data_IF_187436840588
#
_entry.id   IF_187436840588
#
_cell.length_a   1.000
_cell.length_b   1.000
_cell.length_c   1.000
_cell.angle_alpha   90.00
_cell.angle_beta   90.00
_cell.angle_gamma   90.00
#
_symmetry.space_group_name_H-M   'P 1'
#
loop_
_entity.id
_entity.type
_entity.pdbx_description
1 polymer ?
#
# COMPACT_ATOMS: atom_id res chain seq x y z
N UNK A 1 -12.19 1.83 0.96
CA UNK A 1 -13.05 2.79 0.24
C UNK A 1 -12.13 3.64 -0.70
N UNK A 2 -12.73 3.90 -1.67
CA UNK A 2 -12.11 4.77 -2.72
C UNK A 2 -11.69 6.20 -2.32
N UNK A 3 -10.60 6.73 -2.14
CA UNK A 3 -10.88 8.17 -1.80
C UNK A 3 -10.71 8.90 -2.62
N UNK A 4 -10.80 8.80 -3.95
CA UNK A 4 -10.86 9.25 -5.48
C UNK A 4 -13.03 9.70 -5.36
N UNK A 5 -13.60 10.58 -5.01
CA UNK A 5 -14.47 10.85 -4.37
C UNK A 5 -15.38 12.06 -5.69
N UNK A 6 -16.42 12.24 -5.66
CA UNK A 6 -16.98 13.90 -6.34
C UNK A 6 -16.90 14.89 -5.49
N UNK A 7 -17.04 14.43 -4.31
CA UNK A 7 -16.47 15.54 -3.38
C UNK A 7 -14.75 16.34 -3.51
N UNK A 8 -14.10 14.89 -3.77
CA UNK A 8 -12.72 15.28 -3.99
C UNK A 8 -12.27 16.22 -5.37
N UNK A 9 -12.87 15.43 -6.03
CA UNK A 9 -12.90 16.23 -7.90
C UNK A 9 -13.38 17.42 -7.88
N UNK A 10 -14.60 18.35 -6.89
CA UNK A 10 -15.02 19.86 -6.90
C UNK A 10 -14.22 20.19 -5.75
N UNK A 11 -13.50 20.02 -4.38
CA UNK A 11 -12.49 20.58 -3.81
C UNK A 11 -11.51 20.74 -4.51
N UNK A 12 -11.02 19.81 -5.76
CA UNK A 12 -9.70 20.16 -6.66
C UNK A 12 -10.38 21.53 -7.61
N UNK A 13 -11.32 21.20 -8.12
CA UNK A 13 -11.92 22.56 -9.17
C UNK A 13 -12.06 23.64 -8.53
N UNK A 14 -12.55 23.84 -6.60
CA UNK A 14 -12.78 25.10 -6.23
C UNK A 14 -11.51 25.48 -5.53
N UNK A 15 -10.16 24.54 -5.79
CA UNK A 15 -8.41 24.98 -5.54
C UNK A 15 -8.02 25.43 -6.88
N UNK A 16 -8.42 25.21 -7.46
CA UNK A 16 -8.24 25.51 -9.07
C UNK A 16 -6.92 24.65 -9.39
N UNK A 17 -6.38 23.51 -8.90
CA UNK A 17 -5.51 22.60 -9.07
C UNK A 17 -5.64 21.62 -9.89
N UNK A 18 -4.83 20.77 -10.38
CA UNK A 18 -5.13 19.21 -11.00
C UNK A 18 -6.39 19.28 -11.94
N UNK A 19 -6.38 20.32 -12.98
CA UNK A 19 -7.47 20.53 -14.02
C UNK A 19 -7.86 19.01 -14.66
N UNK A 20 -7.06 18.39 -15.34
CA UNK A 20 -7.16 16.93 -15.76
C UNK A 20 -8.05 16.13 -14.55
N UNK A 21 -8.26 16.41 -12.98
CA UNK A 21 -9.30 15.78 -12.58
C UNK A 21 -10.57 16.36 -12.24
N UNK A 22 -10.86 17.31 -12.81
CA UNK A 22 -11.82 17.99 -12.68
C UNK A 22 -13.34 17.62 -13.45
N UNK A 23 -14.61 17.60 -12.67
CA UNK A 23 -15.44 16.87 -13.03
C UNK A 23 -15.63 17.58 -15.07
N UNK A 24 -16.18 16.33 -15.72
CA UNK A 24 -16.47 16.99 -17.09
C UNK A 24 -17.82 17.10 -17.25
N UNK A 25 -18.14 18.34 -17.61
CA UNK A 25 -19.78 18.79 -17.96
C UNK A 25 -20.02 19.14 -18.98
N UNK A 26 -19.62 18.07 -20.20
CA UNK A 26 -20.25 18.57 -21.26
C UNK A 26 -21.42 17.11 -21.59
N UNK A 27 -21.22 16.22 -20.77
CA UNK A 27 -22.85 15.46 -20.74
C UNK A 27 -23.90 16.34 -19.73
N UNK A 28 -25.00 15.78 -19.83
CA UNK A 28 -26.21 16.53 -19.09
C UNK A 28 -26.40 15.50 -17.75
N UNK A 29 -25.23 14.46 -17.04
CA UNK A 29 -24.69 14.41 -16.26
C UNK A 29 -23.16 14.73 -15.74
N UNK A 30 -22.55 15.56 -14.62
CA UNK A 30 -21.40 15.65 -14.86
C UNK A 30 -21.23 14.53 -14.33
N UNK A 31 -20.18 14.25 -15.07
CA UNK A 31 -19.35 12.54 -15.33
C UNK A 31 -17.51 12.91 -14.87
N UNK A 32 -17.07 11.82 -13.91
CA UNK A 32 -15.79 11.45 -13.94
C UNK A 32 -15.38 10.83 -14.82
N UNK A 33 -14.11 11.51 -15.45
CA UNK A 33 -13.60 10.74 -16.45
C UNK A 33 -12.40 9.93 -15.34
N UNK A 34 -12.10 9.10 -15.81
CA UNK A 34 -11.09 7.88 -15.03
C UNK A 34 -9.63 8.89 -14.91
N UNK A 35 -9.80 9.06 -13.45
CA UNK A 35 -8.20 9.30 -13.41
C UNK A 35 -6.80 8.76 -13.67
N UNK A 36 -5.71 9.59 -14.42
CA UNK A 36 -4.76 8.99 -14.71
C UNK A 36 -3.98 7.89 -14.17
N UNK A 37 -4.39 7.96 -12.85
CA UNK A 37 -3.55 7.00 -11.41
C UNK A 37 -4.62 5.69 -11.46
N UNK A 38 -5.65 5.39 -11.99
CA UNK A 38 -6.56 4.79 -11.81
C UNK A 38 -6.39 3.54 -13.19
N UNK A 39 -6.46 2.40 -12.74
CA UNK A 39 -6.11 0.85 -13.34
C UNK A 39 -8.10 0.77 -14.11
N UNK A 40 -7.33 0.50 -15.34
CA UNK A 40 -8.41 -0.25 -16.07
C UNK A 40 -9.22 -1.44 -15.49
N UNK A 41 -10.61 -1.71 -15.80
CA UNK A 41 -10.57 -3.49 -14.96
C UNK A 41 -9.87 -4.30 -15.51
N UNK A 42 -9.19 -4.00 -16.82
CA UNK A 42 -8.41 -5.67 -17.39
C UNK A 42 -6.79 -5.39 -16.85
N UNK A 43 -6.64 -4.58 -16.50
CA UNK A 43 -5.12 -4.48 -16.06
C UNK A 43 -5.40 -4.58 -14.65
N UNK A 44 -6.25 -4.58 -13.29
CA UNK A 44 -6.38 -4.74 -12.38
C UNK A 44 -6.73 -6.73 -12.39
N UNK A 45 -6.89 -7.43 -13.25
CA UNK A 45 -7.18 -8.73 -13.41
C UNK A 45 -5.87 -8.98 -13.68
N UNK A 46 -4.81 -8.82 -14.52
CA UNK A 46 -3.74 -8.42 -14.56
C UNK A 46 -2.65 -8.23 -13.56
N UNK A 47 -2.83 -7.18 -12.55
CA UNK A 47 -2.26 -7.29 -11.25
C UNK A 47 -2.35 -8.55 -10.71
N UNK A 48 -3.66 -8.89 -10.40
CA UNK A 48 -4.47 -9.61 -9.59
C UNK A 48 -3.75 -11.42 -9.98
N UNK A 49 -3.98 -11.39 -11.22
CA UNK A 49 -3.39 -12.61 -12.13
C UNK A 49 -1.66 -12.56 -11.18
N UNK A 50 -1.10 -11.42 -11.65
CA UNK A 50 0.42 -11.44 -11.38
C UNK A 50 0.84 -11.79 -9.92
N UNK A 51 -0.23 -11.08 -8.73
CA UNK A 51 0.04 -11.54 -7.71
C UNK A 51 -0.02 -13.08 -6.93
N UNK A 52 -0.93 -13.87 -7.77
CA UNK A 52 -1.70 -14.93 -7.52
C UNK A 52 -0.62 -15.92 -8.02
N UNK A 53 0.40 -15.97 -9.07
CA UNK A 53 1.17 -16.80 -9.40
C UNK A 53 2.34 -16.64 -8.54
N UNK A 54 2.53 -15.75 -7.86
CA UNK A 54 3.61 -15.44 -7.24
C UNK A 54 3.18 -16.78 -5.83
N UNK A 55 4.17 -17.54 -5.46
CA UNK A 55 4.50 -18.21 -4.56
C UNK A 55 5.25 -18.14 -3.43
N UNK A 56 5.31 -17.58 -2.02
CA UNK A 56 6.42 -17.57 -0.95
C UNK A 56 6.92 -18.89 -0.41
N UNK A 57 8.12 -18.61 0.50
CA UNK A 57 8.03 -20.10 1.18
C UNK A 57 7.42 -20.06 2.31
N UNK A 58 7.29 -21.30 2.85
CA UNK A 58 6.21 -21.80 4.37
C UNK A 58 6.75 -20.64 5.45
N UNK A 59 5.51 -19.98 5.82
CA UNK A 59 6.01 -18.80 7.06
C UNK A 59 6.34 -17.50 6.54
N UNK A 60 6.37 -17.29 5.38
CA UNK A 60 6.96 -15.69 4.75
C UNK A 60 5.69 -15.35 4.62
N UNK A 61 4.79 -15.47 4.14
CA UNK A 61 3.25 -14.64 3.93
C UNK A 61 2.37 -15.62 3.63
N UNK A 62 1.31 -15.24 3.83
CA UNK A 62 -0.31 -16.11 3.17
C UNK A 62 -0.44 -16.84 1.77
N UNK A 63 -0.63 -17.41 1.75
CA UNK A 63 -1.15 -17.43 0.33
C UNK A 63 -1.70 -16.92 -0.56
N UNK A 64 -1.56 -16.24 -1.60
CA UNK A 64 -2.05 -14.91 -2.29
C UNK A 64 -3.15 -15.50 -2.84
N UNK A 65 -3.40 -16.70 -3.83
CA UNK A 65 -4.50 -17.11 -4.40
C UNK A 65 -5.76 -16.45 -3.72
N UNK A 66 -5.32 -17.31 -2.31
CA UNK A 66 -6.43 -17.50 -1.05
C UNK A 66 -6.98 -15.85 -1.06
N UNK A 67 -6.05 -14.80 -1.08
CA UNK A 67 -6.15 -13.56 -0.77
C UNK A 67 -7.10 -12.40 -2.33
N UNK A 68 -7.47 -13.16 -3.15
CA UNK A 68 -7.98 -12.60 -4.46
C UNK A 68 -9.16 -12.80 -4.57
N UNK A 69 -10.04 -11.93 -5.23
CA UNK A 69 -11.29 -12.15 -5.86
C UNK A 69 -10.93 -11.70 -7.14
N UNK A 70 -10.85 -12.30 -8.23
CA UNK A 70 -10.53 -12.19 -9.21
C UNK A 70 -11.53 -11.75 -10.30
N UNK A 71 -13.17 -12.40 -10.41
CA UNK A 71 -14.09 -11.75 -10.84
C UNK A 71 -14.63 -10.83 -10.17
N UNK A 72 -14.22 -10.38 -9.10
CA UNK A 72 -14.71 -9.15 -8.78
C UNK A 72 -13.33 -7.62 -8.60
N UNK A 73 -12.50 -8.59 -9.71
CA UNK A 73 -11.29 -7.59 -9.28
C UNK A 73 -11.05 -7.09 -7.97
N UNK A 74 -10.72 -7.73 -7.07
CA UNK A 74 -10.57 -7.13 -5.71
C UNK A 74 -9.83 -8.20 -4.73
N UNK A 75 -9.03 -7.27 -4.00
CA UNK A 75 -8.00 -7.86 -2.95
C UNK A 75 -9.31 -8.51 -2.05
N UNK A 76 -8.98 -9.93 -1.56
CA UNK A 76 -10.22 -10.30 -0.25
C UNK A 76 -9.20 -10.51 1.00
N UNK A 77 -9.48 -10.64 1.99
CA UNK A 77 -8.93 -10.97 3.40
C UNK A 77 -7.22 -10.89 3.21
N UNK A 78 -6.44 -9.77 2.95
CA UNK A 78 -5.31 -9.68 3.08
C UNK A 78 -5.15 -8.67 4.80
N UNK A 79 -4.66 -9.96 5.00
CA UNK A 79 -3.87 -9.25 6.58
C UNK A 79 -2.82 -8.32 6.72
N UNK A 80 -2.65 -7.66 7.96
CA UNK A 80 -1.81 -6.43 7.92
C UNK A 80 -0.40 -6.66 7.34
N UNK A 81 -0.02 -7.79 7.70
CA UNK A 81 1.35 -8.85 7.26
C UNK A 81 1.30 -8.87 5.55
N UNK A 82 0.07 -9.26 4.83
CA UNK A 82 -0.15 -9.58 3.92
C UNK A 82 0.34 -8.19 2.69
N UNK A 83 -0.74 -7.66 3.37
CA UNK A 83 -0.06 -5.59 2.76
C UNK A 83 0.95 -5.58 2.80
N UNK A 84 1.91 -5.27 4.16
CA UNK A 84 3.18 -4.81 4.29
C UNK A 84 3.91 -5.78 3.13
N UNK A 85 3.83 -7.07 2.92
CA UNK A 85 4.35 -7.42 1.66
C UNK A 85 4.38 -7.06 0.14
N UNK A 86 3.18 -7.25 0.31
CA UNK A 86 2.69 -6.56 -1.28
C UNK A 86 3.24 -5.34 -1.36
N UNK A 87 3.10 -4.74 -0.58
CA UNK A 87 3.76 -2.79 -0.70
C UNK A 87 5.20 -2.65 -0.70
N UNK A 88 6.15 -3.50 0.12
CA UNK A 88 7.22 -4.06 0.05
C UNK A 88 7.97 -4.79 -1.58
N UNK A 89 7.62 -5.83 -1.77
CA UNK A 89 8.03 -6.58 -2.45
C UNK A 89 6.88 -6.65 -4.14
N UNK A 90 5.88 -6.65 -3.85
CA UNK A 90 4.95 -6.78 -4.92
C UNK A 90 4.47 -6.08 -5.92
N UNK A 91 3.81 -4.64 -5.05
CA UNK A 91 3.43 -3.50 -5.67
C UNK A 91 4.20 -2.69 -6.76
N UNK A 92 5.53 -2.42 -6.41
CA UNK A 92 6.29 -1.55 -7.81
C UNK A 92 6.30 -2.50 -8.41
N UNK A 93 6.08 -3.68 -8.99
CA UNK A 93 6.66 -4.97 -9.89
C UNK A 93 5.48 -4.96 -10.89
N UNK A 94 4.27 -5.39 -9.77
CA UNK A 94 2.90 -5.58 -10.47
C UNK A 94 2.06 -4.23 -11.51
N UNK A 95 2.56 -3.02 -11.07
CA UNK A 95 1.99 -2.10 -11.49
C UNK A 95 3.26 -1.41 -13.03
N UNK A 96 4.64 -1.34 -12.85
CA UNK A 96 5.15 -1.37 -13.71
C UNK A 96 4.72 -0.73 -15.49
N UNK A 97 4.36 -1.43 -15.70
CA UNK A 97 3.58 -1.78 -17.22
C UNK A 97 2.16 -0.99 -17.36
N UNK A 98 1.42 -1.60 -16.00
CA UNK A 98 -0.07 -0.93 -16.17
C UNK A 98 -0.39 0.66 -15.96
N UNK A 99 0.25 1.26 -15.47
CA UNK A 99 -0.32 2.45 -15.07
C UNK A 99 1.53 3.54 -15.21
N UNK A 100 0.77 4.40 -15.64
CA UNK A 100 2.01 5.70 -16.56
C UNK A 100 3.04 6.02 -15.52
N UNK A 101 4.54 6.07 -16.28
CA UNK A 101 5.58 6.13 -15.77
C UNK A 101 5.08 7.22 -14.45
N UNK A 102 4.73 8.45 -14.65
CA UNK A 102 4.88 9.40 -13.61
C UNK A 102 4.06 8.74 -12.70
N UNK A 103 3.09 7.84 -12.72
CA UNK A 103 2.72 7.26 -11.15
C UNK A 103 3.29 6.48 -10.48
N UNK A 104 3.51 5.51 -11.41
CA UNK A 104 4.66 4.42 -11.22
C UNK A 104 5.82 4.74 -10.14
N UNK A 105 6.68 5.71 -10.80
CA UNK A 105 7.82 5.87 -10.41
C UNK A 105 7.66 6.55 -8.72
N UNK A 106 7.01 7.32 -8.21
CA UNK A 106 6.78 7.29 -6.51
C UNK A 106 6.55 6.04 -5.54
N UNK A 107 5.32 5.18 -6.70
CA UNK A 107 5.21 4.00 -5.79
C UNK A 107 6.26 2.96 -5.92
N UNK A 108 7.03 3.20 -6.98
CA UNK A 108 8.37 2.46 -6.82
C UNK A 108 8.82 3.07 -5.62
N UNK A 109 9.54 3.91 -5.49
CA UNK A 109 9.96 5.12 -4.15
C UNK A 109 9.69 4.71 -2.84
N UNK A 110 8.51 4.62 -3.03
CA UNK A 110 7.13 4.49 -1.54
C UNK A 110 7.74 2.79 -1.41
N UNK A 111 7.71 1.38 -2.37
CA UNK A 111 8.12 0.40 -2.25
C UNK A 111 9.70 0.08 -1.76
N UNK A 112 10.32 0.76 -1.76
CA UNK A 112 12.03 0.92 -1.85
C UNK A 112 12.20 1.29 -0.16
N UNK A 113 11.33 2.84 0.64
CA UNK A 113 11.12 3.07 1.91
C UNK A 113 11.26 2.07 2.95
N UNK A 114 9.95 1.31 2.81
CA UNK A 114 9.95 0.46 3.74
C UNK A 114 10.50 -0.73 3.97
N UNK A 115 11.31 -1.26 3.12
CA UNK A 115 12.05 -2.39 3.17
C UNK A 115 13.29 -1.58 3.68
N UNK A 116 13.98 -0.62 3.79
CA UNK A 116 14.85 0.31 4.02
C UNK A 116 14.33 0.60 5.94
N UNK A 117 13.53 0.86 6.17
CA UNK A 117 13.19 0.72 7.99
C UNK A 117 13.30 -0.52 8.72
N UNK A 118 12.42 -1.34 7.60
CA UNK A 118 12.62 -2.62 8.03
C UNK A 118 13.41 -3.43 8.17
N UNK A 119 14.34 -2.99 7.77
CA UNK A 119 15.60 -3.82 7.08
C UNK A 119 16.12 -4.66 8.93
N UNK A 120 16.62 -5.54 8.90
CA UNK A 120 17.23 -6.43 10.62
C UNK A 120 18.16 -5.09 11.09
N UNK A 121 19.05 -4.43 10.16
CA UNK A 121 20.20 -4.02 10.35
C UNK A 121 20.40 -2.98 9.37
N UNK A 122 20.35 -1.50 9.90
CA UNK A 122 20.46 0.15 8.77
C UNK A 122 21.41 0.78 9.55
N UNK A 123 22.44 1.59 8.80
CA UNK A 123 23.44 2.52 9.18
C UNK A 123 22.43 3.57 9.07
N UNK A 124 22.57 4.59 10.36
CA UNK A 124 21.92 5.96 10.79
C UNK A 124 22.16 6.56 9.69
N UNK A 125 23.12 6.75 8.89
CA UNK A 125 22.73 7.42 7.34
C UNK A 125 22.16 7.29 6.67
N UNK A 126 21.60 5.84 6.37
CA UNK A 126 20.55 5.85 5.18
C UNK A 126 19.35 6.21 5.91
N UNK A 127 19.03 6.14 7.08
CA UNK A 127 18.09 6.55 7.90
C UNK A 127 17.74 7.86 8.12
N UNK A 128 18.54 8.96 7.86
CA UNK A 128 19.08 10.32 7.68
C UNK A 128 18.54 10.49 6.64
N UNK A 129 19.12 9.76 5.38
CA UNK A 129 18.35 10.38 3.71
C UNK A 129 17.15 9.99 3.72
N UNK A 130 16.62 9.00 4.31
CA UNK A 130 15.41 8.23 4.16
C UNK A 130 14.53 9.39 5.18
N UNK A 131 14.69 10.50 5.91
CA UNK A 131 13.90 11.79 6.59
C UNK A 131 13.32 12.59 5.36
N UNK A 132 14.55 12.87 4.29
CA UNK A 132 14.48 13.97 3.67
C UNK A 132 13.87 12.83 2.06
N UNK A 133 13.93 12.03 1.65
CA UNK A 133 13.40 10.94 0.72
C UNK A 133 12.02 10.77 0.88
N UNK A 134 11.07 10.77 2.01
CA UNK A 134 10.14 10.60 2.63
C UNK A 134 8.98 11.73 1.87
N UNK A 135 9.87 12.77 3.06
CA UNK A 135 9.24 14.36 2.23
C UNK A 135 9.81 14.74 0.63
N UNK A 136 10.13 14.33 0.03
CA UNK A 136 10.23 14.82 -1.53
C UNK A 136 9.42 13.89 -1.93
N UNK A 137 8.86 12.16 -1.68
CA UNK A 137 8.36 11.31 -2.05
C UNK A 137 6.12 12.09 -1.88
N UNK A 138 6.38 12.31 -0.69
CA UNK A 138 4.87 12.90 -0.38
C UNK A 138 4.49 14.06 -1.12
N UNK A 139 5.59 14.76 -1.35
CA UNK A 139 5.17 16.30 -2.35
C UNK A 139 4.92 15.43 -3.72
N UNK A 140 5.59 14.36 -4.17
CA UNK A 140 5.58 13.71 -5.64
C UNK A 140 4.00 13.32 -5.25
N UNK A 141 3.77 12.40 -4.51
CA UNK A 141 2.52 11.91 -4.37
C UNK A 141 1.53 13.13 -4.91
N UNK A 142 1.57 14.06 -3.72
CA UNK A 142 0.37 15.41 -3.88
C UNK A 142 0.17 16.06 -5.01
N UNK A 143 1.43 16.24 -5.88
CA UNK A 143 1.13 16.41 -7.69
C UNK A 143 0.12 15.36 -8.23
N UNK A 144 0.12 14.02 -7.95
CA UNK A 144 -0.56 12.66 -7.95
C UNK A 144 -2.10 12.76 -7.75
N UNK A 145 -1.86 12.51 -6.37
CA UNK A 145 -3.04 12.13 -6.05
C UNK A 145 -4.17 13.67 -5.30
N UNK A 146 -5.40 13.29 -5.28
CA UNK A 146 -6.30 14.19 -4.84
C UNK A 146 -6.26 14.28 -3.05
N UNK A 147 -6.05 15.43 -2.35
CA UNK A 147 -6.01 15.99 -1.05
C UNK A 147 -6.94 14.52 0.04
N UNK A 148 -7.70 13.95 -0.44
CA UNK A 148 -8.07 13.11 -0.12
C UNK A 148 -7.73 11.86 0.44
N UNK A 149 -6.80 11.80 -0.57
CA UNK A 149 -5.61 10.70 -0.40
C UNK A 149 -4.55 11.00 1.22
N UNK A 150 -4.06 11.72 1.38
CA UNK A 150 -3.63 12.54 2.47
C UNK A 150 -4.50 12.15 3.60
N UNK A 151 -4.95 11.02 3.85
CA UNK A 151 -5.18 10.60 4.93
C UNK A 151 -3.75 10.18 6.46
N UNK A 152 -4.50 10.53 7.46
CA UNK A 152 -3.24 10.68 8.60
C UNK A 152 -2.25 9.45 9.12
N UNK A 153 -2.31 8.71 8.14
CA UNK A 153 -1.87 7.00 7.49
C UNK A 153 -0.91 7.59 6.83
N UNK A 154 -0.82 8.28 6.17
CA UNK A 154 0.08 8.79 4.91
C UNK A 154 0.98 9.66 5.78
N UNK A 155 0.88 10.60 6.31
CA UNK A 155 1.71 11.33 7.26
C UNK A 155 2.50 10.67 7.86
N UNK A 156 2.12 9.44 8.37
CA UNK A 156 2.78 8.64 9.84
C UNK A 156 4.20 8.39 9.20
N UNK A 157 4.27 8.16 7.98
CA UNK A 157 5.43 7.82 6.88
C UNK A 157 6.91 8.92 7.43
N UNK A 158 6.50 9.57 7.72
CA UNK A 158 7.27 11.52 8.04
C UNK A 158 7.97 10.76 8.99
N UNK A 159 7.47 10.50 10.25
CA UNK A 159 7.83 9.81 11.29
C UNK A 159 8.45 8.56 11.62
N UNK A 160 8.39 7.79 10.53
CA UNK A 160 9.21 6.96 10.82
C UNK A 160 10.41 6.45 10.71
N UNK A 161 11.46 7.38 9.55
CA UNK A 161 12.52 6.89 10.24
C UNK A 161 13.15 7.52 11.89
N UNK A 162 12.53 8.97 11.96
CA UNK A 162 12.80 9.38 13.18
C UNK A 162 12.44 8.23 14.36
N UNK A 163 11.31 7.36 14.19
CA UNK A 163 11.10 6.75 15.09
C UNK A 163 12.28 5.33 15.04
N UNK A 164 12.85 4.98 13.95
CA UNK A 164 13.70 4.11 13.73
C UNK A 164 15.25 4.36 14.63
N UNK A 165 15.43 5.73 14.44
CA UNK A 165 16.43 6.03 15.05
C UNK A 165 16.39 6.11 16.21
N UNK A 166 15.70 6.25 17.42
CA UNK A 166 15.16 6.66 18.46
C UNK A 166 14.55 4.56 19.07
N UNK A 167 14.14 4.10 18.63
CA UNK A 167 13.57 2.89 18.95
C UNK A 167 14.42 1.55 18.35
N UNK A 168 15.43 1.40 17.51
CA UNK A 168 15.95 0.29 16.57
C UNK A 168 15.69 0.22 15.27
N UNK A 169 15.71 -0.90 14.82
CA UNK A 169 14.93 -1.81 13.92
C UNK A 169 13.46 -2.32 14.41
N UNK A 170 12.79 -1.92 12.97
CA UNK A 170 11.08 -1.86 13.42
C UNK A 170 10.82 -3.37 13.82
N UNK A 171 11.80 -4.32 12.46
CA UNK A 171 11.56 -5.70 13.18
C UNK A 171 10.98 -6.24 14.15
N UNK A 172 11.94 -5.65 15.23
CA UNK A 172 11.73 -6.35 16.62
C UNK A 172 10.47 -5.81 17.41
N UNK A 173 9.45 -4.93 17.16
CA UNK A 173 8.91 -3.84 17.28
C UNK A 173 7.26 -4.54 16.91
N UNK A 174 7.67 -5.54 15.53
CA UNK A 174 6.38 -5.45 15.19
C UNK A 174 5.03 -6.72 15.93
N UNK A 175 3.80 -6.14 15.97
CA UNK A 175 3.39 -7.53 16.57
C UNK A 175 3.28 -8.37 15.79
N UNK A 176 3.35 -8.73 14.46
CA UNK A 176 3.40 -9.67 14.00
C UNK A 176 4.01 -11.43 14.44
N UNK A 177 5.14 -11.23 14.95
CA UNK A 177 5.86 -12.21 15.73
C UNK A 177 5.18 -12.78 17.03
N UNK A 178 4.37 -12.02 17.66
CA UNK A 178 3.59 -11.97 18.74
C UNK A 178 2.02 -12.74 18.46
N UNK A 179 1.43 -12.19 17.13
CA UNK A 179 0.12 -12.34 16.61
C UNK A 179 0.36 -14.51 16.17
N UNK A 180 1.93 -14.33 15.55
CA UNK A 180 2.22 -15.41 14.83
C UNK A 180 2.40 -16.57 15.93
N UNK A 181 2.82 -16.33 17.43
CA UNK A 181 3.04 -17.52 18.04
C UNK A 181 1.70 -17.43 19.28
N UNK A 182 1.03 -16.55 19.58
CA UNK A 182 -0.19 -16.70 19.73
C UNK A 182 -1.53 -17.63 18.89
N UNK A 183 -0.88 -17.64 17.82
CA UNK A 183 -1.95 -18.90 16.85
C UNK A 183 -1.20 -19.51 16.58
N UNK A 184 -0.29 -20.53 17.00
CA UNK A 184 -0.17 -21.30 17.34
C UNK A 184 0.18 -22.04 18.46
N UNK A 185 0.55 -21.46 19.50
CA UNK A 185 -0.01 -21.45 20.82
C UNK A 185 -2.30 -21.87 20.70
N UNK A 186 -2.68 -21.17 20.12
CA UNK A 186 -4.12 -21.42 19.93
C UNK A 186 -4.53 -22.36 19.58
N UNK A 187 -3.63 -23.21 18.51
CA UNK A 187 -3.88 -24.63 17.48
C UNK A 187 -3.39 -25.71 18.76
N UNK A 188 -2.56 -25.41 19.41
CA UNK A 188 -2.01 -26.36 20.77
C UNK A 188 -3.12 -26.51 21.83
N UNK A 189 -3.53 -26.04 22.13
CA UNK A 189 -4.88 -25.87 23.39
C UNK A 189 -5.38 -26.49 22.40
N UNK A 190 -6.14 -27.66 23.03
CA UNK A 190 -7.34 -28.47 22.39
C UNK A 190 -8.44 -28.31 23.80
N UNK A 191 -9.54 -28.22 23.02
CA UNK A 191 -10.36 -28.28 23.88
C UNK A 191 -10.67 -28.84 25.20
N UNK A 192 -10.65 -28.40 26.19
CA UNK A 192 -10.47 -28.90 27.64
C UNK A 192 -11.88 -29.58 27.82
N UNK A 193 -12.90 -29.99 27.60
CA UNK A 193 -13.96 -30.38 27.72
C UNK A 193 -13.88 -32.46 27.07
N UNK A 194 -13.06 -32.45 26.75
CA UNK A 194 -12.74 -33.99 26.10
C UNK A 194 -11.04 -33.78 25.84
N UNK A 195 -10.42 -34.53 26.58
CA UNK A 195 -9.12 -35.22 26.42
C UNK A 195 -9.19 -36.43 26.17
N UNK A 196 -8.82 -37.33 24.51
CA UNK A 196 -8.53 -38.41 24.42
C UNK A 196 -7.64 -38.77 25.42
#
# INVERSE_FOLDING_TARGET
>A
MTKDTIKAHLDLERMGIQRGLWMNRDSDRARRDLAFFSMKSNDKKELLKFVSSIKFPDGYASNTTRCMNVDRSKFARLKSHDCHVFMQRLLSVGIRHLLLKDVVKPIMLLSRFFPQLTAKFFQKTDIYQSRYDIVQLLCKFDMIFPPAFFTSMIHVMVHLPEKALLAGPVNYRWMYLIERLLGELKKNVRNRAKPE
#
